data_IF_339833742097
#
_entry.id   IF_339833742097
#
_cell.length_a   1.000
_cell.length_b   1.000
_cell.length_c   1.000
_cell.angle_alpha   90.00
_cell.angle_beta   90.00
_cell.angle_gamma   90.00
#
_symmetry.space_group_name_H-M   'P 1'
#
loop_
_entity.id
_entity.type
_entity.pdbx_description
1 polymer ?
#
# COMPACT_ATOMS: atom_id res chain seq x y z
N UNK A 1 16.94 4.45 -16.45
CA UNK A 1 15.74 4.50 -15.58
C UNK A 1 14.62 3.23 -15.77
N UNK A 2 14.72 2.48 -14.92
CA UNK A 2 13.52 1.19 -15.61
C UNK A 2 12.22 1.74 -15.06
N UNK A 3 11.59 1.83 -16.46
CA UNK A 3 9.78 2.52 -16.61
C UNK A 3 9.28 1.78 -14.69
N UNK A 4 8.79 2.62 -14.66
CA UNK A 4 7.41 2.16 -13.25
C UNK A 4 6.49 1.39 -14.06
N UNK A 5 6.48 0.14 -14.43
CA UNK A 5 5.73 -1.38 -14.66
C UNK A 5 5.39 -1.71 -13.93
N UNK A 6 5.14 -2.23 -12.98
CA UNK A 6 4.43 -2.83 -12.35
C UNK A 6 3.76 -4.27 -12.85
N UNK A 7 4.03 -5.64 -12.27
CA UNK A 7 3.55 -6.70 -13.02
C UNK A 7 2.16 -6.70 -12.74
N UNK A 8 1.05 -7.59 -13.57
CA UNK A 8 -0.09 -7.37 -13.11
C UNK A 8 -0.45 -8.72 -12.07
N UNK A 9 1.01 -9.70 -11.96
CA UNK A 9 0.43 -10.80 -10.89
C UNK A 9 1.12 -10.08 -9.52
N UNK A 10 0.11 -11.31 -8.62
CA UNK A 10 0.82 -11.03 -7.21
C UNK A 10 1.98 -11.19 -6.89
N UNK A 11 2.41 -12.58 -7.51
CA UNK A 11 3.49 -13.09 -7.14
C UNK A 11 5.10 -11.79 -7.46
N UNK A 12 4.70 -12.08 -8.92
CA UNK A 12 5.91 -11.12 -9.66
C UNK A 12 5.54 -9.87 -8.91
N UNK A 13 4.62 -8.88 -8.61
CA UNK A 13 4.70 -7.95 -7.56
C UNK A 13 5.48 -7.83 -6.50
N UNK A 14 5.61 -9.00 -5.67
CA UNK A 14 6.13 -9.88 -4.58
C UNK A 14 8.07 -9.55 -4.56
N UNK A 15 8.24 -10.19 -6.08
CA UNK A 15 9.41 -9.56 -6.70
C UNK A 15 10.31 -8.38 -6.81
N UNK A 16 9.11 -8.05 -7.71
CA UNK A 16 9.43 -6.74 -8.18
C UNK A 16 9.77 -5.16 -6.81
N UNK A 17 8.67 -5.17 -6.17
CA UNK A 17 8.54 -4.63 -4.96
C UNK A 17 10.35 -4.89 -4.25
N UNK A 18 10.98 -5.55 -4.75
CA UNK A 18 12.35 -5.79 -3.87
C UNK A 18 13.34 -4.58 -4.39
N UNK A 19 13.79 -4.63 -5.93
CA UNK A 19 14.43 -4.56 -6.84
C UNK A 19 14.10 -3.39 -7.66
N UNK A 20 12.63 -2.69 -7.89
CA UNK A 20 12.59 -1.48 -9.14
C UNK A 20 12.89 -0.17 -8.19
N UNK A 21 13.57 -0.13 -7.49
CA UNK A 21 14.11 1.28 -7.36
C UNK A 21 15.49 1.04 -6.15
N UNK A 22 16.28 1.77 -6.52
CA UNK A 22 17.33 2.39 -5.13
C UNK A 22 17.54 3.33 -4.85
N UNK A 23 15.76 4.42 -5.16
CA UNK A 23 15.13 5.32 -3.99
C UNK A 23 14.79 4.81 -3.39
N UNK A 24 15.27 5.17 -1.76
CA UNK A 24 14.74 4.11 -0.27
C UNK A 24 13.10 4.70 -0.43
N UNK A 25 13.14 5.86 0.08
CA UNK A 25 11.76 6.55 -0.08
C UNK A 25 10.60 5.95 -0.95
N UNK A 26 10.90 5.97 -1.80
CA UNK A 26 10.20 5.47 -2.71
C UNK A 26 9.58 3.90 -2.96
N UNK A 27 11.26 2.80 -2.52
CA UNK A 27 10.93 1.94 -2.28
C UNK A 27 9.81 1.38 -0.88
N UNK A 28 9.85 2.34 -0.41
CA UNK A 28 9.29 2.45 1.25
C UNK A 28 7.56 2.29 1.08
N UNK A 29 7.34 3.72 0.34
CA UNK A 29 6.14 3.88 -0.54
C UNK A 29 5.47 3.13 -1.24
N UNK A 30 6.39 2.34 -1.97
CA UNK A 30 5.43 1.44 -2.76
C UNK A 30 5.08 0.07 -2.29
N UNK A 31 5.39 -0.34 -0.94
CA UNK A 31 5.68 -1.41 0.13
C UNK A 31 4.47 -1.27 0.72
N UNK A 32 4.22 0.49 1.30
CA UNK A 32 2.61 0.39 2.22
C UNK A 32 1.86 0.30 1.00
N UNK A 33 1.69 0.86 -0.07
CA UNK A 33 0.78 1.02 -0.95
C UNK A 33 0.46 -0.37 -1.35
N UNK A 34 1.50 -1.37 -1.10
CA UNK A 34 1.22 -2.37 -1.45
C UNK A 34 0.24 -3.54 -0.47
N UNK A 35 1.44 -3.36 0.89
CA UNK A 35 0.34 -4.25 2.09
C UNK A 35 -1.46 -3.22 2.02
N UNK A 36 -0.95 -2.20 2.04
CA UNK A 36 -2.85 -1.34 2.43
C UNK A 36 -3.46 -1.98 1.38
N UNK A 37 -3.18 -2.17 0.20
CA UNK A 37 -4.06 -2.56 -0.99
C UNK A 37 -4.75 -3.91 -0.63
N UNK A 38 -3.26 -4.87 -0.48
CA UNK A 38 -3.99 -6.34 -0.40
C UNK A 38 -4.63 -6.55 1.08
N UNK A 39 -4.50 -5.62 2.20
CA UNK A 39 -5.28 -5.71 3.38
C UNK A 39 -6.47 -5.08 2.93
N UNK A 40 -6.76 -4.48 2.40
CA UNK A 40 -8.20 -3.98 2.41
C UNK A 40 -8.70 -4.88 1.57
N UNK A 41 -8.52 -5.47 0.14
CA UNK A 41 -8.53 -6.71 -0.67
C UNK A 41 -9.50 -7.55 0.39
N UNK A 42 -8.03 -8.15 1.03
CA UNK A 42 -8.73 -9.12 2.21
C UNK A 42 -9.76 -8.94 3.05
N UNK A 43 -9.52 -7.77 3.51
CA UNK A 43 -11.06 -7.05 4.59
C UNK A 43 -12.13 -7.22 4.49
N UNK A 44 -12.26 -6.65 2.85
CA UNK A 44 -13.56 -6.75 2.54
C UNK A 44 -14.05 -8.07 1.78
N UNK A 45 -12.79 -8.68 1.10
CA UNK A 45 -13.81 -10.41 0.94
C UNK A 45 -13.98 -11.22 2.49
N UNK A 46 -13.42 -10.63 3.80
CA UNK A 46 -13.78 -11.41 4.64
C UNK A 46 -14.83 -10.94 4.95
N UNK A 47 -15.06 -9.41 5.20
CA UNK A 47 -16.41 -9.17 5.56
C UNK A 47 -17.65 -9.34 4.59
N UNK A 48 -17.26 -9.39 3.82
CA UNK A 48 -18.62 -9.83 2.37
C UNK A 48 -18.80 -11.40 3.00
N UNK A 49 -18.08 -12.09 2.77
CA UNK A 49 -18.42 -13.71 3.38
C UNK A 49 -19.26 -13.54 4.91
N UNK A 50 -19.04 -12.94 5.84
CA UNK A 50 -19.86 -13.07 6.75
C UNK A 50 -21.07 -11.79 6.45
N UNK A 51 -21.04 -11.00 5.86
CA UNK A 51 -22.44 -9.79 5.73
C UNK A 51 -23.17 -10.28 4.48
N UNK A 52 -22.41 -10.66 3.33
CA UNK A 52 -23.29 -10.78 2.11
C UNK A 52 -23.36 -9.58 1.31
N UNK A 53 -22.59 -8.64 1.82
CA UNK A 53 -22.62 -6.84 1.21
C UNK A 53 -21.61 -6.80 0.71
N UNK A 54 -21.49 -5.95 -0.32
CA UNK A 54 -19.99 -5.67 -1.12
C UNK A 54 -20.12 -4.31 -0.48
N UNK A 55 -18.56 -4.21 -0.67
CA UNK A 55 -18.54 -2.33 -0.17
C UNK A 55 -18.25 -1.92 -1.42
N UNK A 56 -18.06 -0.66 -2.33
CA UNK A 56 -18.03 -0.31 -3.54
C UNK A 56 -16.28 0.19 -3.59
N UNK A 57 -15.81 0.49 -4.65
CA UNK A 57 -14.50 -0.05 -4.49
C UNK A 57 -14.15 1.73 -4.69
N UNK A 58 -14.90 2.83 -4.44
CA UNK A 58 -14.37 3.82 -4.14
C UNK A 58 -14.32 3.89 -2.72
N UNK A 59 -15.23 3.63 -1.68
CA UNK A 59 -14.99 3.09 -0.05
C UNK A 59 -13.76 2.82 -0.21
N UNK A 60 -13.24 1.72 -0.93
CA UNK A 60 -12.06 1.39 -0.43
C UNK A 60 -10.60 2.09 -1.03
N UNK A 61 -10.98 2.86 -2.04
CA UNK A 61 -9.99 3.85 -2.11
C UNK A 61 -9.73 5.17 -1.43
N UNK A 62 -10.45 5.18 -0.66
CA UNK A 62 -10.80 6.40 0.42
C UNK A 62 -10.26 6.10 1.22
N UNK A 63 -10.66 4.37 2.14
CA UNK A 63 -9.94 4.14 3.15
C UNK A 63 -8.45 3.77 3.06
N UNK A 64 -7.93 3.63 1.59
CA UNK A 64 -6.76 3.41 1.36
C UNK A 64 -6.06 4.75 1.43
N UNK A 65 -6.58 5.97 0.84
CA UNK A 65 -5.89 6.94 0.87
C UNK A 65 -5.44 7.40 2.49
N UNK A 66 -6.41 7.04 3.23
CA UNK A 66 -6.71 7.82 4.25
C UNK A 66 -5.58 7.05 5.52
N UNK A 67 -5.46 5.23 5.48
CA UNK A 67 -4.36 4.48 5.97
C UNK A 67 -3.09 5.06 5.39
N UNK A 68 -2.80 5.28 3.63
CA UNK A 68 -1.42 6.01 3.57
C UNK A 68 -1.31 7.47 4.05
N UNK A 69 -1.96 8.33 4.18
CA UNK A 69 -1.62 9.66 4.42
C UNK A 69 -1.04 9.15 6.05
N UNK A 70 -1.74 8.30 7.12
CA UNK A 70 -1.62 8.04 8.51
C UNK A 70 0.12 7.54 8.67
N UNK A 71 -0.10 6.28 7.92
CA UNK A 71 1.53 5.66 7.64
C UNK A 71 2.71 6.72 7.38
N UNK A 72 2.56 7.56 6.53
CA UNK A 72 3.46 8.27 5.71
C UNK A 72 3.61 9.72 6.99
N UNK A 73 2.69 10.44 7.61
CA UNK A 73 2.49 11.19 8.53
C UNK A 73 3.44 10.47 9.78
N UNK A 74 3.51 9.06 10.04
CA UNK A 74 3.99 9.08 10.80
C UNK A 74 5.66 8.39 10.79
N UNK A 75 6.10 8.35 9.41
CA UNK A 75 7.27 8.42 8.39
C UNK A 75 7.45 9.57 9.09
N UNK A 76 7.05 10.84 8.57
CA UNK A 76 7.92 11.94 8.75
C UNK A 76 7.91 12.92 10.28
N UNK A 77 7.23 12.16 10.83
CA UNK A 77 7.49 12.79 12.79
C UNK A 77 8.47 11.64 12.74
N UNK A 78 8.52 10.33 12.24
CA UNK A 78 9.93 9.58 12.96
C UNK A 78 11.22 9.91 12.24
N UNK A 79 11.30 10.30 10.90
CA UNK A 79 12.65 11.24 10.26
C UNK A 79 12.86 12.31 11.19
N UNK A 80 11.65 13.43 11.49
CA UNK A 80 11.84 14.58 12.37
C UNK A 80 12.89 13.96 13.71
N UNK A 81 12.02 13.33 14.56
CA UNK A 81 12.83 13.27 15.85
C UNK A 81 14.29 12.46 15.58
N UNK A 82 14.33 12.06 14.70
CA UNK A 82 15.72 11.25 14.29
C UNK A 82 17.06 12.29 14.05
N UNK A 83 16.57 13.75 13.83
CA UNK A 83 16.97 14.90 13.31
C UNK A 83 17.45 15.86 14.48
N UNK A 84 16.54 15.33 16.10
CA UNK A 84 16.61 16.36 17.27
C UNK A 84 17.66 15.67 18.11
#
# INVERSE_FOLDING_TARGET
>A
AVPFSPPNSFEHNLVWLRSFTTNAKLKVLCKIIFQVAVYLIWKERSTRIHTATSRPVTSLLKELQTILRAKLHGLDQKERLSRM
#
